data_IF_510085824007
#
_entry.id   IF_510085824007
#
_cell.length_a   1.000
_cell.length_b   1.000
_cell.length_c   1.000
_cell.angle_alpha   90.00
_cell.angle_beta   90.00
_cell.angle_gamma   90.00
#
_symmetry.space_group_name_H-M   'P 1'
#
loop_
_entity.id
_entity.type
_entity.pdbx_description
1 polymer ?
#
# COMPACT_ATOMS: atom_id res chain seq x y z
N UNK A 1 -7.02 -18.89 0.14
CA UNK A 1 -6.57 -17.81 0.47
C UNK A 1 -7.58 -16.89 0.92
N UNK A 2 -7.62 -17.32 2.60
CA UNK A 2 -8.97 -16.01 3.21
C UNK A 2 -8.15 -14.76 3.79
N UNK A 3 -8.34 -13.91 2.72
CA UNK A 3 -7.55 -12.39 3.74
C UNK A 3 -8.22 -11.78 4.53
N UNK A 4 -8.17 -12.13 5.88
CA UNK A 4 -9.19 -11.38 7.23
C UNK A 4 -8.19 -10.29 7.43
N UNK A 5 -8.63 -9.01 7.25
CA UNK A 5 -8.05 -7.79 7.65
C UNK A 5 -8.98 -7.71 8.73
N UNK A 6 -8.40 -7.16 9.67
CA UNK A 6 -8.75 -6.44 11.41
C UNK A 6 -8.08 -5.35 11.72
N UNK A 7 -9.08 -4.08 11.65
CA UNK A 7 -8.55 -2.91 12.45
C UNK A 7 -8.73 -2.98 13.79
N UNK A 8 -7.44 -2.62 14.23
CA UNK A 8 -7.26 -2.86 15.51
C UNK A 8 -7.05 -1.09 16.56
N UNK A 9 -8.44 -0.84 17.46
CA UNK A 9 -8.82 -0.01 17.84
C UNK A 9 -7.82 -0.35 19.38
N UNK A 10 -6.95 -0.12 19.72
CA UNK A 10 -5.70 0.16 20.48
C UNK A 10 -5.91 1.20 21.55
N UNK A 11 -5.49 1.03 22.89
CA UNK A 11 -5.33 2.35 23.60
C UNK A 11 -3.73 2.46 23.60
N UNK A 12 -3.04 3.74 24.06
CA UNK A 12 -2.19 4.09 23.96
C UNK A 12 -0.81 3.11 25.11
N UNK A 13 -1.62 3.18 26.04
CA UNK A 13 -1.23 1.95 26.82
C UNK A 13 -1.11 0.82 26.44
N UNK A 14 -1.91 0.05 25.68
CA UNK A 14 -1.65 -1.07 25.35
C UNK A 14 -0.50 -1.13 24.00
N UNK A 15 -0.38 -0.78 23.52
CA UNK A 15 0.30 -0.20 22.34
C UNK A 15 1.68 -0.02 22.80
N UNK A 16 2.12 0.24 24.04
CA UNK A 16 3.50 0.34 24.43
C UNK A 16 3.92 -0.97 24.82
N UNK A 17 3.09 -1.76 25.61
CA UNK A 17 3.56 -2.96 26.14
C UNK A 17 3.54 -4.03 24.82
N UNK A 18 2.25 -4.04 23.50
CA UNK A 18 2.45 -4.77 22.60
C UNK A 18 3.67 -4.04 21.32
N UNK A 19 4.38 -3.26 21.58
CA UNK A 19 5.24 -2.57 20.55
C UNK A 19 6.89 -3.96 21.00
N UNK A 20 6.69 -3.44 22.47
CA UNK A 20 7.67 -4.23 23.19
C UNK A 20 7.73 -6.00 23.34
N UNK A 21 6.67 -6.69 23.38
CA UNK A 21 6.73 -7.74 22.91
C UNK A 21 5.88 -8.16 21.88
N UNK A 22 5.94 -7.62 20.56
CA UNK A 22 5.69 -8.15 19.60
C UNK A 22 5.40 -9.12 19.03
N UNK A 23 7.13 -10.24 19.24
CA UNK A 23 6.89 -11.28 18.83
C UNK A 23 6.23 -12.39 19.27
N UNK A 24 6.40 -12.32 21.06
CA UNK A 24 5.32 -13.34 21.56
C UNK A 24 4.24 -12.88 21.27
N UNK A 25 3.06 -12.03 21.60
CA UNK A 25 1.79 -11.51 21.00
C UNK A 25 1.56 -12.06 19.83
N UNK A 26 2.41 -11.61 18.54
CA UNK A 26 1.49 -12.34 16.82
C UNK A 26 1.89 -13.57 17.26
N UNK A 27 2.94 -14.57 18.34
CA UNK A 27 2.62 -15.77 18.08
C UNK A 27 1.54 -16.24 18.49
N UNK A 28 1.27 -15.42 19.96
CA UNK A 28 0.12 -15.97 20.48
C UNK A 28 -1.48 -15.66 19.69
N UNK A 29 -1.48 -14.78 18.70
CA UNK A 29 -2.60 -14.08 18.06
C UNK A 29 -2.74 -15.31 16.99
N UNK A 30 -1.53 -15.99 16.45
CA UNK A 30 -1.48 -16.75 14.90
C UNK A 30 -2.06 -18.28 15.80
N UNK A 31 -1.15 -18.62 17.00
CA UNK A 31 -2.30 -19.27 17.89
C UNK A 31 -3.52 -19.90 17.79
N UNK A 32 -4.30 -18.53 18.48
CA UNK A 32 -5.68 -18.14 18.67
C UNK A 32 -6.51 -18.30 17.54
N UNK A 33 -5.29 -17.98 16.47
CA UNK A 33 -6.80 -17.42 15.15
C UNK A 33 -6.74 -19.05 13.95
N UNK A 34 -5.91 -19.80 14.61
CA UNK A 34 -6.03 -21.17 13.42
C UNK A 34 -4.97 -20.92 12.85
N UNK A 35 -4.42 -19.80 12.19
CA UNK A 35 -3.97 -19.44 10.86
C UNK A 35 -2.74 -20.08 10.94
N UNK A 36 -2.07 -19.99 9.80
CA UNK A 36 -0.59 -20.73 9.61
C UNK A 36 0.08 -19.37 9.50
N UNK A 37 -0.13 -18.22 9.24
CA UNK A 37 0.95 -16.95 9.02
C UNK A 37 0.12 -15.79 9.64
N UNK A 38 0.93 -14.61 9.50
CA UNK A 38 0.31 -13.52 9.38
C UNK A 38 0.80 -12.38 8.30
N UNK A 39 -0.03 -11.87 7.65
CA UNK A 39 0.35 -10.72 6.92
C UNK A 39 0.53 -9.17 7.57
N UNK A 40 1.54 -8.84 8.25
CA UNK A 40 1.26 -6.90 8.53
C UNK A 40 1.34 -5.93 7.26
N UNK A 41 0.50 -5.29 7.27
CA UNK A 41 0.52 -4.14 5.86
C UNK A 41 0.94 -3.24 7.05
N UNK A 42 2.17 -2.41 7.04
CA UNK A 42 2.35 -0.59 7.59
C UNK A 42 2.01 0.54 6.27
N UNK A 43 0.96 0.94 6.29
CA UNK A 43 1.46 2.27 5.32
C UNK A 43 1.83 3.56 6.44
N UNK A 44 2.75 3.41 5.46
CA UNK A 44 3.88 4.89 6.19
C UNK A 44 3.16 6.66 6.07
N UNK A 45 1.98 6.22 5.56
CA UNK A 45 1.19 7.50 5.43
C UNK A 45 1.53 8.66 6.48
N UNK A 46 1.51 8.38 7.73
CA UNK A 46 1.55 8.84 9.20
C UNK A 46 3.37 8.86 9.30
N UNK A 47 4.28 8.65 8.36
CA UNK A 47 5.67 9.23 8.47
C UNK A 47 6.31 8.76 10.00
N UNK A 48 5.82 7.08 9.87
CA UNK A 48 6.38 6.60 11.63
C UNK A 48 7.92 6.04 11.24
N UNK A 49 8.37 5.39 9.73
CA UNK A 49 9.38 4.51 9.45
C UNK A 49 10.40 5.94 9.24
N UNK A 50 10.16 7.35 9.47
CA UNK A 50 11.32 8.33 9.87
C UNK A 50 11.96 8.45 11.02
N UNK A 51 11.43 7.38 12.22
CA UNK A 51 12.04 7.53 14.03
C UNK A 51 12.99 6.31 13.85
N UNK A 52 13.88 6.41 14.61
CA UNK A 52 14.93 5.67 15.07
C UNK A 52 13.89 4.49 15.81
N UNK A 53 13.04 4.71 16.54
CA UNK A 53 12.06 3.86 17.18
C UNK A 53 11.69 2.49 16.74
N UNK A 54 11.00 2.86 15.51
CA UNK A 54 10.62 1.86 14.63
C UNK A 54 11.62 1.29 13.55
N UNK A 55 12.64 1.80 13.71
CA UNK A 55 13.98 1.39 13.22
C UNK A 55 14.50 0.40 13.82
N UNK A 56 14.70 0.21 14.71
CA UNK A 56 14.65 -0.64 16.37
C UNK A 56 14.07 -1.47 16.53
N UNK A 57 12.75 -1.44 16.44
CA UNK A 57 12.04 -1.98 16.90
C UNK A 57 11.39 -2.83 15.85
N UNK A 58 11.49 -2.58 13.98
CA UNK A 58 11.59 -3.83 13.27
C UNK A 58 12.69 -4.72 13.15
N UNK A 59 14.06 -4.04 13.32
CA UNK A 59 15.16 -5.00 13.73
C UNK A 59 15.16 -5.97 15.04
N UNK A 60 14.62 -5.38 15.93
CA UNK A 60 14.48 -6.35 17.46
C UNK A 60 13.22 -7.73 16.79
N UNK A 61 12.36 -7.26 16.09
CA UNK A 61 10.99 -7.83 15.50
C UNK A 61 11.71 -9.15 14.48
N UNK A 62 12.91 -8.54 13.71
CA UNK A 62 13.28 -9.46 12.58
C UNK A 62 14.20 -10.63 13.32
N UNK A 63 15.25 -10.55 14.27
CA UNK A 63 15.61 -10.86 14.85
C UNK A 63 15.69 -11.90 15.89
N UNK A 64 14.09 -11.56 16.69
CA UNK A 64 13.66 -12.60 17.64
C UNK A 64 12.74 -13.71 16.42
N UNK A 65 11.64 -12.88 15.23
CA UNK A 65 11.82 -13.68 14.28
C UNK A 65 12.61 -14.96 13.80
N UNK A 66 13.63 -14.69 13.28
CA UNK A 66 14.72 -15.42 12.73
C UNK A 66 15.31 -16.77 14.04
N UNK A 67 14.79 -16.06 15.03
CA UNK A 67 16.31 -16.71 16.42
C UNK A 67 14.57 -18.00 16.95
N UNK A 68 13.45 -17.48 16.43
CA UNK A 68 11.57 -18.19 16.76
C UNK A 68 12.40 -19.14 15.92
N UNK A 69 11.47 -20.82 16.58
CA UNK A 69 11.04 -21.86 15.68
C UNK A 69 10.27 -21.98 14.84
N UNK A 70 9.77 -23.15 13.98
CA UNK A 70 9.43 -22.77 12.70
C UNK A 70 8.02 -22.17 12.79
N UNK A 71 7.50 -22.52 13.52
CA UNK A 71 5.99 -22.49 13.56
C UNK A 71 5.65 -21.04 13.13
N UNK A 72 6.06 -19.96 13.19
CA UNK A 72 5.56 -18.13 13.75
C UNK A 72 5.91 -18.04 11.75
N UNK A 73 4.94 -17.70 10.95
CA UNK A 73 5.37 -17.19 9.81
C UNK A 73 4.41 -15.72 9.45
N UNK A 74 5.90 -15.07 9.67
CA UNK A 74 5.08 -13.63 9.71
C UNK A 74 5.65 -12.71 8.40
N UNK A 75 4.86 -12.04 7.63
CA UNK A 75 5.37 -11.03 6.51
C UNK A 75 5.16 -9.85 6.90
N UNK A 76 6.19 -8.95 6.81
CA UNK A 76 5.73 -7.58 7.35
C UNK A 76 6.04 -6.86 5.81
N UNK A 77 5.01 -5.93 5.30
CA UNK A 77 4.74 -5.34 4.27
C UNK A 77 5.10 -4.00 4.48
N UNK A 78 6.00 -3.21 4.22
CA UNK A 78 5.72 -1.47 4.42
C UNK A 78 5.99 -0.84 3.35
N UNK A 79 4.60 -0.35 2.94
CA UNK A 79 4.00 0.53 1.88
C UNK A 79 4.54 2.24 2.05
N UNK A 80 5.38 2.61 1.40
CA UNK A 80 6.44 3.93 1.48
C UNK A 80 6.88 4.33 0.32
N UNK A 81 7.37 5.94 0.79
CA UNK A 81 8.67 6.58 0.05
C UNK A 81 9.78 5.65 0.14
N UNK A 82 10.81 5.53 -0.93
CA UNK A 82 12.33 5.53 -1.16
C UNK A 82 12.98 6.15 0.09
N UNK A 83 12.55 7.27 -0.22
CA UNK A 83 13.14 8.41 1.16
C UNK A 83 13.00 7.55 2.72
N UNK A 84 11.84 7.20 2.78
CA UNK A 84 11.81 6.34 4.36
C UNK A 84 12.18 5.03 4.06
N UNK A 85 12.11 4.37 3.51
CA UNK A 85 13.31 3.38 3.32
C UNK A 85 14.80 3.81 3.75
N UNK A 86 15.00 5.07 3.43
CA UNK A 86 16.50 5.26 3.60
C UNK A 86 16.86 5.61 4.76
N UNK A 87 15.81 6.44 5.50
CA UNK A 87 15.76 6.92 6.52
C UNK A 87 15.94 5.41 8.04
N UNK A 88 15.07 4.95 7.71
CA UNK A 88 15.39 3.50 8.37
C UNK A 88 16.44 2.92 8.47
N UNK A 89 17.17 2.65 7.23
CA UNK A 89 18.39 2.01 6.61
C UNK A 89 19.75 2.94 7.72
N UNK A 90 19.31 4.58 7.80
CA UNK A 90 20.55 4.89 8.04
C UNK A 90 20.24 4.92 9.62
N UNK A 91 18.99 4.55 10.32
CA UNK A 91 19.18 4.57 11.85
C UNK A 91 19.62 3.42 12.10
N UNK A 92 19.41 2.26 11.35
CA UNK A 92 20.13 0.82 11.67
C UNK A 92 20.50 0.30 10.49
N UNK A 93 21.57 0.33 9.80
CA UNK A 93 22.02 -0.19 8.93
C UNK A 93 21.88 -1.52 8.36
N UNK A 94 21.55 -2.47 9.38
CA UNK A 94 21.27 -3.99 9.84
C UNK A 94 20.14 -4.23 8.99
N UNK A 95 19.54 -3.28 8.53
CA UNK A 95 17.72 -3.48 7.83
C UNK A 95 17.90 -3.58 6.68
N UNK A 96 19.06 -2.71 6.15
CA UNK A 96 19.27 -3.24 4.69
C UNK A 96 19.01 -4.33 3.96
N UNK A 97 20.07 -5.23 4.45
CA UNK A 97 19.65 -7.02 4.60
C UNK A 97 18.10 -7.39 4.58
N UNK A 98 17.49 -7.04 5.44
CA UNK A 98 16.20 -7.53 5.56
C UNK A 98 15.21 -7.08 4.39
N UNK A 99 15.25 -6.10 4.02
CA UNK A 99 14.12 -5.52 2.97
C UNK A 99 14.30 -6.03 1.68
N UNK A 100 13.19 -6.75 1.05
CA UNK A 100 12.98 -7.33 -0.16
C UNK A 100 11.90 -6.01 -0.60
N UNK A 101 12.62 -5.15 -1.63
CA UNK A 101 11.77 -3.76 -2.28
C UNK A 101 11.19 -4.84 -3.23
N UNK A 102 10.04 -4.14 -3.53
CA UNK A 102 8.99 -4.39 -4.59
C UNK A 102 8.76 -2.72 -5.52
N UNK A 103 9.17 -2.43 -6.16
CA UNK A 103 8.83 -0.74 -7.05
C UNK A 103 7.42 -0.62 -7.85
N UNK A 104 7.42 0.26 -7.20
CA UNK A 104 5.68 0.29 -7.79
C UNK A 104 6.07 1.11 -8.95
N UNK A 105 6.17 0.66 -9.94
CA UNK A 105 5.94 1.77 -11.16
C UNK A 105 4.98 2.60 -11.52
N UNK A 106 5.22 3.44 -12.71
CA UNK A 106 3.94 4.62 -13.10
C UNK A 106 3.46 3.15 -13.87
N UNK A 107 1.88 3.15 -14.44
CA UNK A 107 1.60 2.37 -15.15
C UNK A 107 1.80 2.34 -16.61
N UNK A 108 2.19 1.64 -17.58
CA UNK A 108 1.95 1.70 -18.93
C UNK A 108 0.92 2.50 -19.42
N UNK A 109 1.46 3.08 -21.07
CA UNK A 109 0.34 3.55 -21.93
C UNK A 109 -1.01 2.65 -21.95
N UNK A 110 -0.59 1.41 -22.05
CA UNK A 110 -1.56 0.24 -22.12
C UNK A 110 -2.21 0.14 -20.67
N UNK A 111 -1.88 0.22 -19.71
CA UNK A 111 -2.61 -0.07 -18.75
C UNK A 111 -3.21 1.08 -18.22
N UNK A 112 -2.65 2.05 -18.01
CA UNK A 112 -3.71 3.31 -18.42
C UNK A 112 -4.66 3.31 -18.79
N UNK A 113 -4.43 3.09 -20.19
CA UNK A 113 -5.71 2.50 -21.74
C UNK A 113 -6.76 1.86 -20.98
N UNK A 114 -6.40 0.37 -20.60
CA UNK A 114 -7.21 -0.11 -20.27
C UNK A 114 -8.18 0.28 -19.00
N UNK A 115 -7.48 0.67 -17.93
CA UNK A 115 -7.96 1.45 -16.47
C UNK A 115 -9.23 2.27 -16.93
N UNK A 116 -9.33 3.42 -17.74
CA UNK A 116 -10.21 4.33 -18.72
C UNK A 116 -11.08 3.73 -19.69
N UNK A 117 -10.64 2.20 -19.77
CA UNK A 117 -11.87 1.76 -20.74
C UNK A 117 -13.01 1.30 -19.51
N UNK A 118 -12.26 0.69 -19.05
CA UNK A 118 -12.98 -0.40 -17.63
C UNK A 118 -13.96 0.91 -16.84
N UNK A 119 -13.35 1.66 -16.44
CA UNK A 119 -13.99 2.86 -15.75
C UNK A 119 -15.40 3.45 -16.34
N UNK A 120 -15.15 4.01 -18.13
CA UNK A 120 -15.80 4.16 -18.26
C UNK A 120 -17.24 3.28 -18.83
N UNK A 121 -16.81 2.02 -18.94
CA UNK A 121 -17.49 1.32 -19.29
C UNK A 121 -18.80 0.61 -17.55
N UNK A 122 -17.96 0.68 -16.91
CA UNK A 122 -18.76 0.22 -15.86
C UNK A 122 -20.12 1.51 -15.34
N UNK A 123 -19.27 2.62 -15.68
CA UNK A 123 -20.18 3.89 -15.66
C UNK A 123 -21.71 3.83 -16.65
N UNK A 124 -21.15 3.32 -17.31
CA UNK A 124 -21.97 3.22 -18.81
C UNK A 124 -21.90 4.33 -19.59
N UNK A 125 -20.69 4.73 -19.73
CA UNK A 125 -20.24 6.23 -20.64
C UNK A 125 -19.54 5.37 -22.22
N UNK A 126 -19.31 6.17 -23.15
CA UNK A 126 -18.68 5.69 -24.00
C UNK A 126 -17.96 6.76 -24.30
N UNK A 127 -16.44 6.42 -24.14
CA UNK A 127 -15.70 7.11 -24.73
C UNK A 127 -14.76 7.48 -26.15
N UNK A 128 -14.74 8.51 -27.11
CA UNK A 128 -14.14 8.29 -28.02
C UNK A 128 -12.79 7.79 -27.84
N UNK A 129 -11.68 7.49 -29.25
CA UNK A 129 -10.73 7.10 -29.29
C UNK A 129 -9.50 8.05 -29.07
N UNK A 130 -9.71 9.39 -29.71
CA UNK A 130 -9.09 10.92 -29.44
C UNK A 130 -9.14 11.13 -27.92
N UNK A 131 -10.50 11.20 -27.05
CA UNK A 131 -10.49 11.57 -26.05
C UNK A 131 -9.60 10.52 -25.00
N UNK A 132 -9.97 9.15 -25.25
CA UNK A 132 -9.14 8.30 -24.35
C UNK A 132 -7.77 8.64 -24.63
N UNK A 133 -6.82 9.01 -25.47
CA UNK A 133 -5.70 8.94 -26.12
C UNK A 133 -5.03 10.53 -25.13
N UNK A 134 -5.98 11.30 -25.38
CA UNK A 134 -5.74 12.64 -24.55
C UNK A 134 -5.53 11.77 -22.87
N UNK A 135 -6.34 11.64 -22.69
CA UNK A 135 -6.59 11.00 -21.12
C UNK A 135 -5.21 10.52 -20.90
N UNK A 136 -5.13 9.47 -21.20
CA UNK A 136 -4.08 8.64 -21.40
C UNK A 136 -2.56 9.40 -21.60
N UNK A 137 -2.34 9.82 -22.02
CA UNK A 137 -0.91 10.85 -22.25
C UNK A 137 -0.86 11.81 -21.61
N UNK A 138 -2.22 12.60 -20.80
CA UNK A 138 -2.45 13.43 -19.86
C UNK A 138 -2.05 12.74 -17.99
N UNK A 139 -2.30 11.65 -18.30
CA UNK A 139 -2.21 10.74 -17.06
C UNK A 139 -0.70 10.50 -16.75
N UNK A 140 0.25 10.50 -17.59
CA UNK A 140 1.23 9.64 -17.70
C UNK A 140 1.58 8.84 -16.79
N UNK A 141 0.45 7.95 -16.97
CA UNK A 141 0.66 6.45 -15.94
C UNK A 141 0.03 6.31 -14.69
N UNK A 142 0.18 8.01 -13.44
CA UNK A 142 -0.32 8.17 -12.45
C UNK A 142 -1.40 7.52 -11.99
N UNK A 143 -1.47 6.33 -10.99
CA UNK A 143 -2.62 6.38 -11.03
C UNK A 143 -3.63 7.55 -9.93
N UNK A 144 -2.96 8.59 -9.24
CA UNK A 144 -3.66 9.78 -8.44
C UNK A 144 -3.92 10.30 -9.74
N UNK A 145 -3.69 10.67 -10.81
CA UNK A 145 -4.02 11.69 -11.81
C UNK A 145 -5.46 10.15 -12.48
N UNK A 146 -5.34 9.42 -12.28
CA UNK A 146 -6.33 8.68 -13.32
C UNK A 146 -7.25 8.59 -11.86
N UNK A 147 -7.57 8.38 -10.81
CA UNK A 147 -8.44 8.95 -10.38
C UNK A 147 -9.16 10.41 -10.23
N UNK A 148 -8.26 11.09 -10.14
CA UNK A 148 -8.77 13.11 -10.24
C UNK A 148 -9.54 12.42 -11.80
N UNK A 149 -9.04 12.63 -12.74
CA UNK A 149 -9.71 12.34 -13.94
C UNK A 149 -10.87 11.64 -14.46
N UNK A 150 -10.72 10.08 -13.70
CA UNK A 150 -12.04 9.08 -13.81
C UNK A 150 -12.70 9.35 -13.07
N UNK A 151 -13.19 10.01 -11.98
CA UNK A 151 -14.42 9.46 -10.60
C UNK A 151 -14.96 11.10 -10.73
N UNK A 152 -14.39 12.58 -11.25
CA UNK A 152 -15.74 13.55 -11.19
C UNK A 152 -16.44 13.69 -12.55
N UNK A 153 -17.46 13.39 -12.77
CA UNK A 153 -18.29 13.60 -13.84
C UNK A 153 -18.52 15.00 -13.47
N UNK A 154 -17.70 15.87 -13.38
CA UNK A 154 -18.78 16.96 -13.38
C UNK A 154 -17.25 18.07 -12.80
N UNK A 155 -15.98 17.88 -13.18
CA UNK A 155 -14.72 18.95 -12.83
C UNK A 155 -14.20 19.33 -14.64
N UNK A 156 -14.91 18.57 -15.51
CA UNK A 156 -14.73 19.19 -17.00
C UNK A 156 -14.89 20.48 -17.01
N UNK A 157 -13.99 21.52 -17.79
CA UNK A 157 -14.41 22.75 -18.11
C UNK A 157 -15.10 22.64 -19.53
N UNK A 158 -16.74 23.10 -19.65
CA UNK A 158 -17.38 23.30 -20.30
C UNK A 158 -16.82 23.71 -21.93
N UNK A 159 -16.58 22.82 -22.31
CA UNK A 159 -16.78 23.17 -23.70
C UNK A 159 -17.91 22.08 -24.63
N UNK A 160 -17.36 20.20 -23.57
CA UNK A 160 -17.80 19.17 -23.96
C UNK A 160 -19.32 19.29 -23.59
N UNK A 161 -20.17 20.11 -24.43
CA UNK A 161 -21.59 19.53 -24.43
C UNK A 161 -21.71 18.17 -25.21
N UNK A 162 -22.76 17.40 -24.49
CA UNK A 162 -23.84 16.12 -24.91
C UNK A 162 -23.94 16.85 -25.77
N UNK A 163 -23.95 17.40 -26.95
CA UNK A 163 -25.07 17.93 -28.17
C UNK A 163 -24.27 17.06 -28.90
N UNK A 164 -24.28 15.69 -29.54
CA UNK A 164 -24.91 15.02 -30.49
C UNK A 164 -24.83 13.97 -30.39
N UNK A 165 -26.11 13.65 -29.59
CA UNK A 165 -26.82 12.22 -29.69
C UNK A 165 -28.21 12.37 -30.98
N UNK A 166 -27.47 11.96 -32.23
CA UNK A 166 -28.29 11.27 -32.96
C UNK A 166 -28.12 9.82 -32.84
#
# INVERSE_FOLDING_TARGET
>A
MVLLAFELDLQEQDLSGLAQNFGPSIRELIKKTGKQGLLLILDDSNGLAGSAQVAHWLKSTVDELSISQPETRLCILIVGLEERRQALIQHQESLARVFSVLNMDAWSREETCEFYKKTFTSAGARISTENLEFLVDYTGGLPVFAHELGIRPGAWPKPWRLTDMQ
#
